data_IF_434990647145
#
_entry.id   IF_434990647145
#
_cell.length_a   1.000
_cell.length_b   1.000
_cell.length_c   1.000
_cell.angle_alpha   90.00
_cell.angle_beta   90.00
_cell.angle_gamma   90.00
#
_symmetry.space_group_name_H-M   'P 1'
#
loop_
_entity.id
_entity.type
_entity.pdbx_description
1 polymer ?
#
# COMPACT_ATOMS: atom_id res chain seq x y z
N UNK A 1 25.76 29.37 -57.11
CA UNK A 1 25.39 28.78 -55.24
C UNK A 1 24.75 29.34 -54.31
N UNK A 2 23.57 28.17 -54.83
CA UNK A 2 22.53 28.77 -53.17
C UNK A 2 22.96 28.72 -51.97
N UNK A 3 22.52 30.02 -51.40
CA UNK A 3 23.07 30.32 -49.89
C UNK A 3 21.94 29.59 -49.43
N UNK A 4 22.62 28.81 -48.51
CA UNK A 4 22.00 28.16 -47.28
C UNK A 4 21.93 29.13 -46.02
N UNK A 5 20.36 29.72 -45.53
CA UNK A 5 20.11 30.40 -44.65
C UNK A 5 20.40 29.44 -43.33
N UNK A 6 20.85 29.95 -42.52
CA UNK A 6 20.75 29.85 -40.96
C UNK A 6 19.25 29.70 -40.18
N UNK A 7 18.63 28.17 -40.20
CA UNK A 7 17.67 27.67 -39.72
C UNK A 7 18.05 28.31 -38.03
N UNK A 8 17.04 29.61 -37.57
CA UNK A 8 17.80 29.76 -36.18
C UNK A 8 16.36 29.25 -35.21
N UNK A 9 17.06 27.19 -35.25
CA UNK A 9 16.09 26.99 -34.28
C UNK A 9 16.07 27.09 -32.34
N UNK A 10 14.80 27.38 -31.69
CA UNK A 10 15.11 28.12 -30.64
C UNK A 10 15.68 27.02 -29.62
N UNK A 11 16.49 27.70 -29.12
CA UNK A 11 16.85 26.88 -27.84
C UNK A 11 15.84 26.19 -26.99
N UNK A 12 16.38 24.48 -26.44
CA UNK A 12 15.36 24.52 -25.55
C UNK A 12 15.34 24.71 -24.38
N UNK A 13 14.16 25.05 -24.21
CA UNK A 13 14.04 25.77 -22.63
C UNK A 13 14.15 24.57 -21.51
N UNK A 14 15.29 24.64 -20.64
CA UNK A 14 14.47 22.93 -19.62
C UNK A 14 13.99 23.64 -18.89
N UNK A 15 12.82 23.20 -18.54
CA UNK A 15 11.67 23.09 -18.04
C UNK A 15 11.86 21.92 -17.20
N UNK A 16 12.30 22.49 -15.87
CA UNK A 16 12.68 21.87 -14.68
C UNK A 16 11.40 21.18 -14.28
N UNK A 17 11.10 20.08 -13.70
CA UNK A 17 9.59 19.35 -12.92
C UNK A 17 10.21 19.61 -11.78
N UNK A 18 8.98 20.22 -10.94
CA UNK A 18 8.60 20.30 -9.74
C UNK A 18 9.25 19.36 -8.98
N UNK A 19 9.47 19.34 -7.59
CA UNK A 19 10.11 18.33 -6.88
C UNK A 19 8.38 17.32 -6.18
N UNK A 20 8.41 16.20 -5.79
CA UNK A 20 7.91 15.72 -4.72
C UNK A 20 6.79 16.63 -3.72
N UNK A 21 8.26 17.18 -3.08
CA UNK A 21 8.05 18.34 -1.95
C UNK A 21 7.12 19.67 -2.79
N UNK A 22 7.75 20.21 -3.77
CA UNK A 22 6.91 21.41 -4.39
C UNK A 22 5.51 20.91 -4.88
N UNK A 23 5.47 19.70 -4.94
CA UNK A 23 4.19 19.04 -5.55
C UNK A 23 3.01 19.26 -4.50
N UNK A 24 3.59 18.79 -3.04
CA UNK A 24 2.74 18.38 -2.01
C UNK A 24 2.90 19.70 -1.18
N UNK A 25 4.08 21.02 -1.58
CA UNK A 25 3.54 22.32 -0.73
C UNK A 25 2.58 23.03 -1.83
N UNK A 26 2.18 22.57 -2.81
CA UNK A 26 1.17 23.41 -3.59
C UNK A 26 -0.04 23.28 -3.18
N UNK A 27 -0.64 21.59 -3.04
CA UNK A 27 -1.45 21.67 -2.42
C UNK A 27 -2.58 22.54 -1.33
N UNK A 28 -3.77 22.06 -1.49
CA UNK A 28 -4.72 23.37 -0.18
C UNK A 28 -4.55 21.98 0.82
N UNK A 29 -4.63 23.54 2.12
CA UNK A 29 -4.28 22.32 2.87
C UNK A 29 -5.87 22.24 3.63
N UNK A 30 -5.94 20.75 2.79
CA UNK A 30 -7.32 20.11 3.44
C UNK A 30 -7.34 19.34 4.60
N UNK A 31 -8.56 19.38 5.72
CA UNK A 31 -7.98 18.52 6.73
C UNK A 31 -8.16 16.96 6.34
N UNK A 32 -7.53 16.11 6.81
CA UNK A 32 -7.35 15.19 6.43
C UNK A 32 -6.68 13.79 7.46
N UNK A 33 -7.09 13.38 7.64
CA UNK A 33 -6.55 12.03 8.94
C UNK A 33 -4.83 11.67 8.64
N UNK A 34 -4.05 11.15 9.72
CA UNK A 34 -2.87 11.07 9.40
C UNK A 34 -2.62 10.21 8.70
N UNK A 35 -3.49 8.99 8.71
CA UNK A 35 -3.39 7.95 7.58
C UNK A 35 -3.73 8.47 5.92
N UNK A 36 -4.43 9.08 5.65
CA UNK A 36 -4.65 9.33 4.64
C UNK A 36 -3.70 10.63 3.80
N UNK A 37 -2.94 11.68 5.07
CA UNK A 37 -1.68 12.02 4.90
C UNK A 37 -0.56 11.28 4.02
N UNK A 38 -0.28 10.27 5.01
CA UNK A 38 1.02 9.24 4.70
C UNK A 38 0.60 8.63 3.46
N UNK A 39 -0.39 8.48 3.27
CA UNK A 39 -1.06 7.69 2.07
C UNK A 39 -0.78 8.60 0.49
N UNK A 40 -1.32 9.70 0.73
CA UNK A 40 -0.80 10.51 -0.48
C UNK A 40 0.28 11.15 -0.26
N UNK A 41 0.86 11.10 0.46
CA UNK A 41 2.50 11.36 -0.11
C UNK A 41 3.44 9.96 -0.59
N UNK A 42 3.27 9.09 0.02
CA UNK A 42 3.59 8.19 -0.82
C UNK A 42 2.98 8.44 -2.09
N UNK A 43 1.65 7.89 -2.60
CA UNK A 43 0.98 8.23 -3.79
C UNK A 43 2.08 9.59 -4.74
N UNK A 44 2.46 10.77 -3.82
CA UNK A 44 2.96 11.68 -4.81
C UNK A 44 4.76 11.32 -4.89
N UNK A 45 4.72 10.61 -4.08
CA UNK A 45 6.61 9.98 -4.01
C UNK A 45 6.82 9.36 -5.04
N UNK A 46 6.10 8.01 -5.16
CA UNK A 46 5.78 7.26 -6.41
C UNK A 46 5.56 7.86 -7.77
N UNK A 47 4.71 8.97 -7.88
CA UNK A 47 4.13 9.26 -9.03
C UNK A 47 5.69 10.23 -9.74
N UNK A 48 5.52 11.23 -8.45
CA UNK A 48 7.14 11.81 -8.72
C UNK A 48 8.67 11.34 -9.28
N UNK A 49 8.99 9.70 -8.73
CA UNK A 49 9.93 9.05 -9.62
C UNK A 49 9.38 8.28 -10.68
N UNK A 50 8.27 8.28 -11.10
CA UNK A 50 7.67 7.41 -12.49
C UNK A 50 7.80 8.66 -13.30
N UNK A 51 7.40 9.68 -13.00
CA UNK A 51 7.91 10.88 -13.71
C UNK A 51 9.65 11.24 -13.69
N UNK A 52 10.28 11.15 -13.25
CA UNK A 52 11.78 11.38 -13.21
C UNK A 52 12.31 10.26 -14.75
N UNK A 53 11.83 8.92 -14.32
CA UNK A 53 12.37 7.73 -14.92
C UNK A 53 11.99 7.88 -16.26
N UNK A 54 10.65 8.55 -16.43
CA UNK A 54 10.09 8.62 -18.28
C UNK A 54 11.05 9.95 -18.43
N UNK A 55 11.46 11.09 -17.79
CA UNK A 55 12.08 12.33 -18.18
C UNK A 55 13.02 11.39 -19.08
N UNK A 56 13.90 10.81 -18.00
CA UNK A 56 15.40 10.20 -18.21
C UNK A 56 15.20 8.89 -19.61
N UNK A 57 13.87 8.37 -19.46
CA UNK A 57 14.00 7.75 -20.78
C UNK A 57 13.73 8.78 -21.86
N UNK A 58 12.72 9.35 -22.25
CA UNK A 58 12.73 10.47 -23.02
C UNK A 58 14.24 10.99 -23.48
N UNK A 59 14.85 11.37 -22.75
CA UNK A 59 16.36 12.01 -22.81
C UNK A 59 17.17 11.07 -23.44
N UNK A 60 17.44 9.44 -23.00
CA UNK A 60 17.89 8.65 -23.00
C UNK A 60 17.67 8.42 -25.23
N UNK A 61 16.52 8.61 -24.93
CA UNK A 61 16.01 8.53 -26.66
C UNK A 61 16.38 9.35 -27.71
N UNK A 62 16.26 10.20 -27.04
CA UNK A 62 16.81 11.61 -27.66
C UNK A 62 17.85 11.87 -27.81
N UNK A 63 19.06 11.26 -27.00
CA UNK A 63 20.37 11.28 -27.26
C UNK A 63 20.79 9.75 -27.62
N UNK A 64 20.10 8.90 -28.29
CA UNK A 64 20.36 7.46 -29.04
C UNK A 64 20.88 6.57 -28.13
N UNK A 65 20.88 7.01 -26.76
CA UNK A 65 21.29 5.99 -26.10
C UNK A 65 20.76 4.79 -25.65
N UNK A 66 19.17 4.83 -25.76
CA UNK A 66 18.26 4.31 -25.52
C UNK A 66 17.15 4.00 -26.90
N UNK A 67 17.33 2.44 -27.54
CA UNK A 67 16.58 2.27 -28.69
C UNK A 67 15.39 1.88 -28.40
N UNK A 68 14.35 2.57 -28.91
CA UNK A 68 12.69 2.23 -28.85
C UNK A 68 12.98 0.49 -28.61
N UNK A 69 12.13 0.47 -27.82
CA UNK A 69 11.31 -0.91 -27.32
C UNK A 69 10.10 -0.90 -28.72
N UNK A 70 9.68 -1.81 -29.24
CA UNK A 70 8.09 -1.70 -29.49
C UNK A 70 7.31 -2.40 -28.33
N UNK A 71 6.82 -1.68 -27.96
CA UNK A 71 5.68 -2.00 -27.09
C UNK A 71 4.30 -3.02 -27.98
N UNK A 72 5.24 -4.12 -27.68
CA UNK A 72 4.39 -5.12 -28.46
C UNK A 72 3.24 -5.17 -27.37
N UNK A 73 2.07 -4.70 -28.36
CA UNK A 73 1.08 -5.08 -27.40
C UNK A 73 0.51 -6.22 -26.95
N UNK A 74 0.15 -7.25 -26.55
CA UNK A 74 -0.07 -8.71 -25.72
C UNK A 74 -1.45 -9.27 -27.04
N UNK A 75 -0.90 -10.27 -27.55
CA UNK A 75 -1.93 -10.61 -28.33
C UNK A 75 -3.91 -11.08 -27.72
N UNK A 76 -4.60 -10.36 -28.65
CA UNK A 76 -6.02 -10.55 -27.80
C UNK A 76 -6.20 -11.85 -27.31
N UNK A 77 -5.56 -12.64 -27.94
CA UNK A 77 -5.92 -14.11 -26.93
C UNK A 77 -5.26 -14.47 -25.61
N UNK A 78 -4.12 -14.33 -25.41
CA UNK A 78 -3.22 -13.66 -24.30
C UNK A 78 -4.35 -12.55 -23.28
N UNK A 79 -4.48 -11.42 -23.81
CA UNK A 79 -5.32 -10.70 -23.44
C UNK A 79 -6.69 -11.10 -22.48
N UNK A 80 -7.39 -11.90 -23.24
CA UNK A 80 -8.46 -12.61 -22.82
C UNK A 80 -8.17 -14.03 -22.27
N UNK A 81 -7.08 -14.20 -22.10
CA UNK A 81 -6.80 -15.60 -20.72
C UNK A 81 -6.40 -14.79 -19.56
N UNK A 82 -5.29 -13.58 -19.56
CA UNK A 82 -5.01 -12.77 -18.38
C UNK A 82 -6.25 -12.19 -18.05
N UNK A 83 -7.40 -11.65 -18.58
CA UNK A 83 -8.58 -11.06 -18.46
C UNK A 83 -9.61 -12.25 -17.29
N UNK A 84 -9.41 -13.24 -18.13
CA UNK A 84 -10.15 -14.89 -17.44
C UNK A 84 -9.43 -15.05 -16.49
N UNK A 85 -8.02 -14.84 -16.13
CA UNK A 85 -7.24 -15.24 -14.85
C UNK A 85 -7.59 -13.96 -13.84
N UNK A 86 -7.67 -13.12 -14.60
CA UNK A 86 -8.30 -12.18 -13.50
C UNK A 86 -9.51 -12.16 -12.94
N UNK A 87 -10.26 -12.07 -13.24
CA UNK A 87 -11.50 -12.69 -13.05
C UNK A 87 -11.90 -13.82 -11.83
N UNK A 88 -11.04 -15.00 -11.61
CA UNK A 88 -10.70 -15.76 -11.02
C UNK A 88 -10.72 -15.17 -9.77
N UNK A 89 -9.15 -14.67 -9.75
CA UNK A 89 -8.71 -14.02 -8.74
C UNK A 89 -9.23 -13.07 -7.93
N UNK A 90 -10.09 -12.28 -8.66
CA UNK A 90 -10.96 -11.41 -7.73
C UNK A 90 -12.15 -11.99 -7.42
N UNK A 91 -12.75 -13.57 -7.77
CA UNK A 91 -13.96 -14.29 -7.28
C UNK A 91 -13.13 -15.33 -6.30
N UNK A 92 -12.19 -15.17 -6.17
CA UNK A 92 -10.95 -15.81 -5.41
C UNK A 92 -10.94 -15.28 -3.67
N UNK A 93 -10.62 -13.75 -4.62
CA UNK A 93 -10.32 -13.06 -3.09
C UNK A 93 -11.38 -12.67 -2.28
N UNK A 94 -12.40 -12.46 -3.27
CA UNK A 94 -13.89 -12.47 -2.56
C UNK A 94 -14.68 -13.48 -1.69
N UNK A 95 -13.98 -14.75 -1.88
CA UNK A 95 -14.63 -15.64 -1.36
C UNK A 95 -13.72 -15.57 0.21
N UNK A 96 -12.35 -15.02 0.06
CA UNK A 96 -11.19 -14.98 0.76
C UNK A 96 -11.64 -14.13 2.58
N UNK A 97 -12.09 -12.82 1.58
CA UNK A 97 -12.68 -11.91 2.48
C UNK A 97 -13.42 -12.28 3.24
N UNK A 98 -14.57 -12.65 2.32
CA UNK A 98 -16.13 -13.08 3.38
C UNK A 98 -15.57 -14.73 4.51
N UNK A 99 -14.81 -15.52 4.19
CA UNK A 99 -14.36 -16.42 4.87
C UNK A 99 -13.31 -15.56 5.98
N UNK A 100 -12.29 -14.72 6.16
CA UNK A 100 -12.06 -13.85 7.11
C UNK A 100 -12.84 -13.52 7.65
N UNK A 101 -13.89 -12.62 7.19
CA UNK A 101 -14.98 -11.84 8.04
C UNK A 101 -16.10 -12.72 8.79
N UNK A 102 -16.31 -13.99 8.67
CA UNK A 102 -16.42 -14.92 9.68
C UNK A 102 -15.65 -15.66 10.90
N UNK A 103 -14.13 -15.65 10.30
CA UNK A 103 -13.29 -16.05 10.92
C UNK A 103 -13.29 -15.24 12.26
N UNK A 104 -13.26 -14.31 11.58
CA UNK A 104 -12.70 -13.09 12.79
C UNK A 104 -14.25 -12.75 13.90
N UNK A 105 -15.25 -12.75 13.59
CA UNK A 105 -16.18 -12.59 13.73
C UNK A 105 -16.11 -14.16 14.79
N UNK A 106 -16.42 -15.47 14.63
CA UNK A 106 -16.20 -16.32 15.69
C UNK A 106 -15.06 -16.36 16.54
N UNK A 107 -13.96 -15.52 16.10
CA UNK A 107 -12.58 -15.18 17.24
C UNK A 107 -13.09 -14.51 18.00
N UNK A 108 -14.03 -13.32 17.97
CA UNK A 108 -14.10 -12.21 18.43
C UNK A 108 -15.41 -12.92 19.37
N UNK A 109 -16.17 -13.66 19.01
CA UNK A 109 -17.19 -14.49 19.91
C UNK A 109 -16.79 -15.37 21.07
N UNK A 110 -15.81 -15.98 20.60
CA UNK A 110 -14.79 -16.87 21.41
C UNK A 110 -13.69 -16.14 22.58
N UNK A 111 -13.65 -15.21 22.02
CA UNK A 111 -13.24 -13.91 23.03
C UNK A 111 -13.87 -13.09 24.17
N UNK A 112 -15.16 -13.36 23.49
CA UNK A 112 -16.10 -12.52 24.71
C UNK A 112 -16.82 -14.15 25.56
N UNK A 113 -16.67 -14.81 24.66
CA UNK A 113 -17.55 -16.24 25.93
C UNK A 113 -16.40 -16.35 26.85
N UNK A 114 -15.04 -16.52 26.59
CA UNK A 114 -13.77 -16.99 27.37
C UNK A 114 -13.50 -15.93 28.41
N UNK A 115 -14.14 -14.59 28.13
CA UNK A 115 -13.72 -13.87 29.04
C UNK A 115 -15.24 -13.68 29.84
N UNK A 116 -16.41 -13.65 29.31
CA UNK A 116 -17.92 -14.19 30.48
C UNK A 116 -17.55 -15.31 31.09
N UNK A 117 -16.94 -16.57 30.88
CA UNK A 117 -16.38 -17.52 31.57
C UNK A 117 -15.18 -17.31 32.97
N UNK A 118 -14.40 -16.49 32.26
CA UNK A 118 -13.16 -15.95 33.12
C UNK A 118 -14.04 -15.47 34.71
N UNK A 119 -14.87 -14.14 33.84
CA UNK A 119 -15.74 -13.33 35.22
C UNK A 119 -16.87 -14.10 36.30
N UNK A 120 -17.27 -15.09 35.71
CA UNK A 120 -18.63 -16.05 35.90
C UNK A 120 -17.72 -17.03 36.88
N UNK A 121 -16.20 -17.56 36.72
CA UNK A 121 -16.02 -18.50 37.66
C UNK A 121 -15.69 -17.89 39.14
N UNK A 122 -16.28 -18.87 39.92
CA UNK A 122 -16.20 -18.62 41.34
C UNK A 122 -14.44 -18.30 41.39
N UNK A 123 -14.17 -16.79 42.29
CA UNK A 123 -13.42 -16.59 42.76
C UNK A 123 -13.22 -18.17 43.99
N UNK A 124 -12.09 -19.07 44.11
CA UNK A 124 -11.47 -19.78 44.70
C UNK A 124 -11.21 -18.37 46.29
N UNK A 125 -11.48 -18.97 47.24
CA UNK A 125 -11.17 -18.07 48.60
C UNK A 125 -9.36 -18.14 48.58
N UNK A 126 -8.70 -16.82 48.48
CA UNK A 126 -7.98 -16.70 48.73
C UNK A 126 -7.52 -17.07 49.79
N UNK A 127 -6.76 -18.71 50.14
CA UNK A 127 -6.27 -18.55 51.46
C UNK A 127 -5.54 -18.16 51.94
N UNK A 128 -5.83 -17.10 53.31
CA UNK A 128 -4.53 -15.82 53.04
C UNK A 128 -3.11 -17.59 53.84
N UNK A 129 -2.29 -16.75 53.58
CA UNK A 129 -1.00 -17.82 53.79
C UNK A 129 -0.81 -18.33 55.57
N UNK A 130 -1.69 -17.29 56.51
CA UNK A 130 -2.21 -17.47 57.22
C UNK A 130 -2.24 -18.92 58.09
N UNK A 131 -3.22 -19.59 57.71
CA UNK A 131 -4.02 -20.44 57.67
C UNK A 131 -3.09 -22.15 57.56
N UNK A 132 -2.18 -21.85 56.95
CA UNK A 132 -1.37 -23.15 56.65
C UNK A 132 -0.72 -23.30 57.74
N UNK A 133 -0.42 -22.86 58.30
CA UNK A 133 0.87 -22.33 59.65
C UNK A 133 0.11 -23.13 61.13
N UNK A 134 -1.11 -22.87 61.20
CA UNK A 134 -1.57 -23.71 62.60
C UNK A 134 -1.89 -24.75 62.64
N UNK A 135 -2.17 -25.40 61.51
CA UNK A 135 -2.35 -26.95 61.27
C UNK A 135 -1.22 -28.04 61.04
N UNK A 136 0.15 -27.11 61.33
CA UNK A 136 1.22 -28.06 61.31
C UNK A 136 1.86 -28.41 62.82
N UNK A 137 1.28 -27.42 63.50
CA UNK A 137 1.94 -27.25 64.91
C UNK A 137 1.40 -27.85 66.41
N UNK A 138 0.54 -28.26 66.29
CA UNK A 138 -0.71 -29.09 67.04
C UNK A 138 -0.54 -30.18 67.13
N UNK A 139 0.24 -30.83 67.77
CA UNK A 139 0.83 -32.17 67.97
C UNK A 139 1.10 -32.50 69.87
#
# INVERSE_FOLDING_TARGET
MEALQPALIARPTARCLPSAATLAASLPKIHMSHEEKERIQSIQHQSFRRLQENHIRCAQILHGTMQWRAVEFMDANEESVCLNQQEVLRRDIKALEIANAKLVAAHKAAIAASADRRSKRPREPETSPSKRLKMLTSL
#
